data_IF_787275931852
#
_entry.id   IF_787275931852
#
_cell.length_a   1.000
_cell.length_b   1.000
_cell.length_c   1.000
_cell.angle_alpha   90.00
_cell.angle_beta   90.00
_cell.angle_gamma   90.00
#
_symmetry.space_group_name_H-M   'P 1'
#
loop_
_entity.id
_entity.type
_entity.pdbx_description
1 polymer ?
#
# COMPACT_ATOMS: atom_id res chain seq x y z
N UNK A 1 -38.03 -12.46 -38.01
CA UNK A 1 -37.83 -12.11 -37.41
C UNK A 1 -36.24 -11.85 -36.00
N UNK A 2 -35.31 -11.13 -36.69
CA UNK A 2 -33.88 -11.72 -36.08
C UNK A 2 -33.59 -11.23 -34.77
N UNK A 3 -33.81 -11.59 -33.32
CA UNK A 3 -33.07 -11.12 -31.80
C UNK A 3 -31.63 -11.62 -32.18
N UNK A 4 -31.18 -9.97 -32.27
CA UNK A 4 -29.41 -10.15 -31.94
C UNK A 4 -28.65 -10.11 -30.28
N UNK A 5 -28.33 -10.96 -30.10
CA UNK A 5 -27.75 -11.35 -28.73
C UNK A 5 -27.09 -10.14 -27.92
N UNK A 6 -27.51 -9.79 -26.78
CA UNK A 6 -26.74 -8.79 -26.10
C UNK A 6 -25.28 -9.13 -25.77
N UNK A 7 -24.22 -8.69 -26.79
CA UNK A 7 -22.79 -8.67 -26.35
C UNK A 7 -22.39 -7.59 -26.63
N UNK A 8 -22.69 -6.85 -26.31
CA UNK A 8 -21.96 -5.45 -25.49
C UNK A 8 -22.28 -4.42 -24.71
N UNK A 9 -21.92 -5.09 -23.73
CA UNK A 9 -21.99 -4.26 -22.49
C UNK A 9 -21.21 -3.99 -20.71
N UNK A 10 -20.43 -5.27 -21.37
CA UNK A 10 -19.23 -5.90 -20.17
C UNK A 10 -18.14 -5.57 -20.72
N UNK A 11 -17.42 -4.76 -21.82
CA UNK A 11 -16.43 -4.40 -22.00
C UNK A 11 -15.69 -2.62 -21.77
N UNK A 12 -16.32 -1.95 -21.07
CA UNK A 12 -16.46 -0.75 -20.40
C UNK A 12 -15.85 -0.28 -19.54
N UNK A 13 -15.66 -1.26 -18.07
CA UNK A 13 -15.02 -0.83 -17.38
C UNK A 13 -13.57 -1.06 -17.50
N UNK A 14 -12.71 -1.28 -18.43
CA UNK A 14 -11.66 -1.48 -18.01
C UNK A 14 -10.62 -0.76 -19.02
N UNK A 15 -11.11 0.78 -18.92
CA UNK A 15 -10.41 1.64 -20.01
C UNK A 15 -10.18 3.05 -19.07
N UNK A 16 -9.71 3.23 -18.04
CA UNK A 16 -9.18 3.96 -17.11
C UNK A 16 -8.04 3.83 -16.06
N UNK A 17 -6.83 3.21 -16.57
CA UNK A 17 -5.75 3.24 -15.89
C UNK A 17 -4.43 3.13 -16.05
N UNK A 18 -4.13 4.39 -17.14
CA UNK A 18 -2.60 4.62 -17.76
C UNK A 18 -1.94 5.96 -16.94
N UNK A 19 -3.07 6.72 -16.20
CA UNK A 19 -2.14 7.99 -15.90
C UNK A 19 -1.42 8.17 -14.79
N UNK A 20 -0.98 6.91 -14.30
CA UNK A 20 -0.29 6.71 -13.38
C UNK A 20 1.02 5.71 -14.14
N UNK A 21 2.23 5.46 -12.87
CA UNK A 21 3.00 4.91 -12.90
C UNK A 21 3.27 3.42 -12.70
N UNK A 22 3.63 2.31 -13.80
CA UNK A 22 3.08 1.37 -13.55
C UNK A 22 4.49 -0.23 -13.25
N UNK A 23 4.09 -1.04 -13.25
CA UNK A 23 5.39 -2.44 -13.24
C UNK A 23 6.40 -2.04 -14.00
N UNK A 24 6.15 -1.76 -14.91
CA UNK A 24 6.98 -1.70 -16.31
C UNK A 24 8.09 -0.22 -15.00
N UNK A 25 7.28 0.47 -15.19
CA UNK A 25 8.53 1.81 -14.23
C UNK A 25 9.42 1.26 -13.39
N UNK A 26 8.62 0.57 -12.05
CA UNK A 26 9.48 -0.44 -11.12
C UNK A 26 10.25 -0.72 -11.81
N UNK A 27 10.69 -1.66 -12.70
CA UNK A 27 11.01 -2.25 -13.16
C UNK A 27 12.68 -1.64 -13.88
N UNK A 28 12.28 -0.29 -14.32
CA UNK A 28 13.37 0.59 -15.43
C UNK A 28 14.42 1.18 -13.70
N UNK A 29 13.40 1.11 -12.76
CA UNK A 29 14.18 1.80 -11.75
C UNK A 29 15.05 0.81 -10.99
N UNK A 30 14.86 -0.65 -10.90
CA UNK A 30 15.43 -1.60 -10.02
C UNK A 30 16.84 -1.31 -9.82
N UNK A 31 17.50 -1.17 -11.30
CA UNK A 31 18.90 -1.37 -11.31
C UNK A 31 19.61 -0.58 -10.40
N UNK A 32 18.73 0.71 -10.71
CA UNK A 32 19.09 1.78 -9.50
C UNK A 32 19.41 2.09 -8.41
N UNK A 33 18.70 0.84 -7.46
CA UNK A 33 18.85 1.04 -6.04
C UNK A 33 19.75 1.35 -5.43
N UNK A 34 20.10 2.29 -4.44
CA UNK A 34 21.41 2.31 -4.04
C UNK A 34 20.65 1.59 -2.27
N UNK A 35 22.02 0.96 -1.91
CA UNK A 35 22.01 0.61 -0.46
C UNK A 35 21.33 -0.57 -0.82
N UNK A 36 20.98 -1.68 -1.97
CA UNK A 36 20.94 -2.60 -1.93
C UNK A 36 22.06 -4.22 -3.05
N UNK A 37 21.97 -5.21 -2.68
CA UNK A 37 22.53 -5.86 -3.58
C UNK A 37 22.37 -6.19 -4.57
N UNK A 38 22.80 -6.65 -5.44
CA UNK A 38 23.17 -7.18 -6.90
C UNK A 38 21.64 -8.13 -6.84
N UNK A 39 21.95 -8.97 -5.94
CA UNK A 39 21.06 -10.55 -5.64
C UNK A 39 19.51 -9.78 -5.19
N UNK A 40 19.24 -8.75 -4.34
CA UNK A 40 18.18 -8.48 -4.24
C UNK A 40 17.85 -7.81 -4.95
N UNK A 41 17.96 -6.94 -5.65
CA UNK A 41 17.75 -6.10 -7.39
C UNK A 41 16.97 -7.23 -7.80
N UNK A 42 17.92 -8.26 -8.19
CA UNK A 42 17.60 -9.36 -9.22
C UNK A 42 16.38 -9.95 -8.53
N UNK A 43 16.38 -10.34 -7.84
CA UNK A 43 15.18 -10.94 -6.67
C UNK A 43 13.51 -10.35 -6.95
N UNK A 44 13.91 -9.04 -7.10
CA UNK A 44 13.25 -7.89 -7.34
C UNK A 44 12.54 -8.19 -8.07
N UNK A 45 12.80 -7.66 -9.10
CA UNK A 45 12.76 -7.79 -10.43
C UNK A 45 12.37 -9.01 -10.94
N UNK A 46 12.57 -10.33 -10.82
CA UNK A 46 12.54 -11.28 -10.99
C UNK A 46 10.71 -11.57 -10.47
N UNK A 47 10.57 -11.54 -9.25
CA UNK A 47 8.86 -11.62 -7.97
C UNK A 47 8.61 -10.58 -9.08
N UNK A 48 8.56 -9.22 -9.54
CA UNK A 48 7.87 -8.17 -10.44
C UNK A 48 7.49 -9.35 -11.35
N UNK A 49 8.23 -10.00 -12.21
CA UNK A 49 7.86 -10.60 -13.52
C UNK A 49 7.10 -11.65 -13.38
N UNK A 50 7.40 -12.49 -12.22
CA UNK A 50 6.07 -13.48 -11.54
C UNK A 50 5.22 -13.31 -11.47
N UNK A 51 4.64 -11.70 -10.64
CA UNK A 51 3.22 -10.99 -10.32
C UNK A 51 2.65 -11.01 -11.28
N UNK A 52 3.71 -10.63 -12.77
CA UNK A 52 2.97 -10.15 -13.65
C UNK A 52 2.41 -11.74 -14.82
N UNK A 53 3.07 -12.54 -15.09
CA UNK A 53 2.81 -14.35 -15.30
C UNK A 53 1.64 -14.44 -14.31
N UNK A 54 1.89 -14.69 -12.62
CA UNK A 54 0.35 -14.86 -13.14
C UNK A 54 -1.10 -14.19 -12.74
N UNK A 55 -0.88 -12.98 -12.82
CA UNK A 55 -2.03 -11.79 -13.53
C UNK A 55 -2.02 -12.16 -14.77
N UNK A 56 -1.48 -12.71 -16.14
CA UNK A 56 -1.12 -12.87 -17.57
C UNK A 56 -1.36 -11.61 -18.39
N UNK A 57 -0.57 -10.65 -17.55
CA UNK A 57 -0.64 -9.08 -17.60
C UNK A 57 0.90 -8.42 -18.21
N UNK A 58 1.06 -7.56 -19.16
CA UNK A 58 2.22 -7.10 -19.20
C UNK A 58 2.27 -6.24 -18.27
N UNK A 59 3.95 -5.98 -18.23
CA UNK A 59 3.72 -4.90 -16.75
C UNK A 59 3.55 -3.39 -16.93
N UNK A 60 3.80 -2.93 -18.14
CA UNK A 60 2.82 -1.93 -18.45
C UNK A 60 1.90 -1.29 -18.21
N UNK A 61 1.03 -2.70 -18.65
CA UNK A 61 -0.42 -2.12 -17.88
C UNK A 61 -1.35 -2.20 -16.73
N UNK A 62 -0.21 -2.76 -15.48
CA UNK A 62 -0.36 -2.63 -14.17
C UNK A 62 0.24 -1.38 -13.49
N UNK A 63 -0.88 -1.04 -13.42
CA UNK A 63 -0.65 0.49 -12.19
C UNK A 63 -0.19 -0.03 -11.19
N UNK A 64 1.09 0.86 -9.89
CA UNK A 64 1.09 0.56 -9.42
C UNK A 64 0.24 1.15 -8.21
N UNK A 65 -0.84 1.23 -8.56
CA UNK A 65 -2.05 2.34 -7.48
C UNK A 65 -1.75 0.82 -6.22
N UNK A 66 -2.39 1.33 -5.40
CA UNK A 66 -2.15 0.48 -3.68
C UNK A 66 -3.04 -0.64 -3.86
N UNK A 67 -4.30 -0.34 -4.54
CA UNK A 67 -5.47 -1.26 -4.14
C UNK A 67 -5.52 -2.26 -5.78
N UNK A 68 -5.02 -1.72 -6.47
CA UNK A 68 -4.70 -2.72 -7.75
C UNK A 68 -3.84 -3.34 -7.96
N UNK A 69 -2.81 -3.09 -7.21
CA UNK A 69 -1.49 -4.47 -6.38
C UNK A 69 -1.91 -5.00 -5.93
N UNK A 70 -2.78 -4.71 -4.73
CA UNK A 70 -3.41 -5.79 -4.09
C UNK A 70 -4.64 -6.73 -4.13
N UNK A 71 -5.38 -6.07 -5.03
CA UNK A 71 -6.45 -7.35 -6.01
C UNK A 71 -5.37 -8.26 -6.76
N UNK A 72 -4.51 -7.74 -7.26
CA UNK A 72 -4.18 -9.28 -7.90
C UNK A 72 -3.08 -10.07 -7.35
N UNK A 73 -2.45 -9.53 -6.40
CA UNK A 73 -1.80 -10.34 -4.79
C UNK A 73 -2.90 -11.24 -4.23
N UNK A 74 -3.50 -10.50 -4.26
CA UNK A 74 -4.82 -11.21 -2.97
C UNK A 74 -5.86 -12.43 -4.13
N UNK A 75 -5.78 -11.82 -5.02
CA UNK A 75 -6.53 -13.00 -5.84
C UNK A 75 -5.88 -13.79 -6.63
N UNK A 76 -4.72 -13.89 -6.68
CA UNK A 76 -4.26 -15.03 -7.08
C UNK A 76 -4.00 -16.31 -6.33
N UNK A 77 -4.65 -17.44 -7.27
CA UNK A 77 -4.34 -18.99 -6.34
C UNK A 77 -2.86 -18.81 -6.00
N UNK A 78 -2.52 -19.25 -5.07
CA UNK A 78 -1.46 -20.06 -4.46
C UNK A 78 -0.97 -21.08 -5.28
N UNK A 79 -1.58 -21.93 -5.76
CA UNK A 79 -1.42 -22.98 -6.80
C UNK A 79 -0.96 -22.37 -8.43
N UNK A 80 -1.61 -20.84 -8.39
CA UNK A 80 -1.00 -20.33 -9.92
C UNK A 80 0.13 -20.73 -10.40
N UNK A 81 0.82 -21.62 -11.31
CA UNK A 81 2.39 -21.85 -11.66
C UNK A 81 2.67 -22.38 -10.71
N UNK A 82 2.13 -23.51 -10.13
CA UNK A 82 3.01 -24.06 -9.55
C UNK A 82 3.33 -23.92 -8.40
N UNK A 83 3.66 -22.70 -7.69
CA UNK A 83 4.13 -21.86 -6.62
C UNK A 83 4.08 -22.28 -5.32
N UNK A 84 5.31 -22.73 -4.71
CA UNK A 84 5.06 -22.91 -3.34
C UNK A 84 4.47 -21.49 -2.60
N UNK A 85 3.19 -22.05 -1.47
CA UNK A 85 3.15 -20.96 -0.33
C UNK A 85 4.31 -19.94 -0.01
N UNK A 86 5.36 -20.80 0.40
CA UNK A 86 6.69 -19.73 0.60
C UNK A 86 7.21 -18.79 -0.27
N UNK A 87 7.52 -19.69 -1.73
CA UNK A 87 7.60 -18.73 -2.82
C UNK A 87 6.80 -17.54 -3.42
N UNK A 88 5.45 -17.75 -2.99
CA UNK A 88 4.23 -16.82 -3.01
C UNK A 88 4.50 -15.86 -2.12
N UNK A 89 4.79 -15.54 -1.07
CA UNK A 89 5.28 -14.74 0.14
C UNK A 89 6.01 -13.80 -0.11
N UNK A 90 7.33 -14.63 -0.90
CA UNK A 90 8.48 -14.14 -1.52
C UNK A 90 8.26 -13.13 -2.22
N UNK A 91 7.74 -13.50 -3.08
CA UNK A 91 7.16 -12.81 -4.65
C UNK A 91 6.49 -11.14 -3.68
N UNK A 92 5.38 -11.67 -2.86
CA UNK A 92 4.81 -10.17 -2.42
C UNK A 92 5.64 -9.42 -1.92
N UNK A 93 6.35 -9.89 -0.92
CA UNK A 93 7.33 -9.21 -0.52
C UNK A 93 8.25 -8.63 -1.20
N UNK A 94 8.75 -9.38 -1.62
CA UNK A 94 9.88 -8.41 -3.04
C UNK A 94 9.14 -7.26 -4.27
N UNK A 95 7.74 -7.72 -4.32
CA UNK A 95 7.06 -6.95 -5.45
C UNK A 95 7.12 -5.78 -4.62
N UNK A 96 6.86 -5.84 -3.05
CA UNK A 96 6.22 -4.69 -2.43
C UNK A 96 7.54 -3.73 -2.04
N UNK A 97 8.50 -4.28 -1.89
CA UNK A 97 10.03 -4.11 -1.41
C UNK A 97 10.24 -2.90 -3.14
N UNK A 98 10.32 -3.54 -3.45
CA UNK A 98 10.75 -2.49 -5.12
C UNK A 98 9.94 -1.64 -5.45
N UNK A 99 8.57 -1.71 -5.46
CA UNK A 99 7.56 -0.47 -5.47
C UNK A 99 7.62 1.14 -4.37
N UNK A 100 8.38 0.14 -3.13
CA UNK A 100 8.76 1.32 -1.94
C UNK A 100 9.53 1.88 -2.34
N UNK A 101 10.74 1.60 -2.61
CA UNK A 101 12.08 1.45 -3.33
C UNK A 101 11.93 2.55 -4.67
N UNK A 102 11.06 2.56 -5.52
CA UNK A 102 10.84 3.08 -6.88
C UNK A 102 10.80 4.60 -6.21
N UNK A 103 10.00 4.78 -5.02
CA UNK A 103 9.37 6.18 -4.75
C UNK A 103 8.42 6.82 -5.87
N UNK A 104 7.92 5.76 -6.95
CA UNK A 104 6.66 5.92 -7.82
C UNK A 104 5.35 6.30 -7.14
N UNK A 105 5.54 5.76 -5.48
CA UNK A 105 4.11 5.98 -4.89
C UNK A 105 4.19 6.73 -4.09
N UNK A 106 3.24 7.66 -3.58
CA UNK A 106 3.42 8.25 -2.28
C UNK A 106 3.68 7.41 -0.95
N UNK A 107 3.09 6.10 -1.42
CA UNK A 107 3.94 5.15 -0.11
C UNK A 107 5.36 4.85 0.14
N UNK A 108 6.09 5.25 -1.10
CA UNK A 108 7.52 5.47 -1.19
C UNK A 108 7.84 7.25 -1.02
N UNK A 109 7.53 7.85 -1.06
CA UNK A 109 7.55 8.95 -0.58
C UNK A 109 7.21 9.49 1.24
N UNK A 110 8.26 9.61 1.94
CA UNK A 110 8.32 9.63 3.60
C UNK A 110 7.02 11.04 3.35
N UNK A 111 5.69 10.90 3.30
CA UNK A 111 5.31 12.26 3.74
C UNK A 111 5.71 12.62 5.35
N UNK A 112 6.92 13.90 5.63
CA UNK A 112 7.06 14.24 6.98
C UNK A 112 6.28 15.64 6.53
N UNK A 113 5.54 15.23 7.54
CA UNK A 113 4.26 16.25 7.51
C UNK A 113 4.38 17.15 9.05
N UNK A 114 5.19 18.43 9.35
CA UNK A 114 5.66 18.36 10.82
C UNK A 114 3.98 18.19 11.51
N UNK A 115 4.48 18.17 12.56
CA UNK A 115 3.30 17.48 13.45
C UNK A 115 3.18 19.16 14.06
N UNK A 116 1.88 19.11 14.24
CA UNK A 116 1.04 20.56 15.57
C UNK A 116 1.44 20.28 16.63
N UNK A 117 1.54 21.64 17.39
CA UNK A 117 1.80 21.44 18.91
C UNK A 117 1.07 20.86 19.63
N UNK A 118 -0.49 20.84 19.23
CA UNK A 118 -0.93 19.54 20.14
C UNK A 118 -0.81 18.48 19.93
N UNK A 119 -0.55 17.99 18.85
CA UNK A 119 0.25 16.46 18.40
C UNK A 119 1.06 16.26 19.06
N UNK A 120 2.37 16.99 19.01
CA UNK A 120 3.49 16.93 20.12
C UNK A 120 3.17 16.81 21.16
N UNK A 121 2.43 17.41 22.30
CA UNK A 121 2.38 17.88 23.54
C UNK A 121 1.96 16.12 23.78
N UNK A 122 0.46 15.55 23.11
CA UNK A 122 0.12 14.47 23.11
C UNK A 122 1.01 13.11 23.24
N UNK A 123 2.37 13.44 22.40
CA UNK A 123 3.13 11.76 21.90
C UNK A 123 3.93 12.20 22.76
N UNK A 124 4.50 13.23 23.58
CA UNK A 124 5.55 13.72 24.55
C UNK A 124 4.71 12.97 25.89
N UNK A 125 3.47 12.36 25.84
CA UNK A 125 3.16 11.36 27.00
C UNK A 125 3.13 9.90 26.89
N UNK A 126 3.65 9.42 25.92
CA UNK A 126 3.66 8.23 25.29
C UNK A 126 4.94 7.56 25.37
N UNK A 127 5.74 6.92 26.55
CA UNK A 127 6.54 6.20 26.47
C UNK A 127 7.18 5.31 25.60
N UNK A 128 6.27 4.72 24.95
CA UNK A 128 6.21 2.85 24.41
C UNK A 128 6.61 3.22 23.07
N UNK A 129 7.92 2.74 22.72
CA UNK A 129 8.42 3.18 21.37
C UNK A 129 7.80 2.73 20.35
N UNK A 130 7.22 1.52 20.13
CA UNK A 130 5.96 0.86 19.11
C UNK A 130 4.70 1.70 19.06
N UNK A 131 3.98 1.93 20.60
CA UNK A 131 2.99 2.54 20.22
C UNK A 131 3.15 3.96 19.80
N UNK A 132 4.19 5.04 20.62
CA UNK A 132 4.34 5.88 19.83
C UNK A 132 4.36 6.72 18.42
N UNK A 133 5.06 5.40 17.78
CA UNK A 133 5.65 5.38 16.17
C UNK A 133 4.47 5.16 15.75
N UNK A 134 3.51 4.38 16.45
CA UNK A 134 1.98 4.52 16.06
C UNK A 134 0.75 5.35 15.64
N UNK A 135 1.31 6.02 16.99
CA UNK A 135 0.06 7.50 17.40
C UNK A 135 0.73 8.26 16.57
N UNK A 136 1.98 8.92 16.20
CA UNK A 136 2.66 9.94 15.59
C UNK A 136 2.47 9.27 13.60
N UNK A 137 2.14 8.63 13.25
CA UNK A 137 2.25 8.15 11.74
C UNK A 137 0.56 8.54 11.82
N UNK A 138 -0.29 8.27 12.59
CA UNK A 138 -1.76 9.01 12.35
C UNK A 138 -2.02 10.05 12.54
N UNK A 139 -0.80 11.04 13.45
CA UNK A 139 -0.88 12.30 13.91
C UNK A 139 -0.67 13.02 12.44
N UNK A 140 0.49 12.19 12.41
CA UNK A 140 0.71 12.92 10.76
C UNK A 140 -0.16 13.30 9.33
N UNK A 141 -0.96 12.06 9.38
CA UNK A 141 -2.18 12.08 8.87
C UNK A 141 -3.31 13.02 9.03
N UNK A 142 -3.77 13.14 10.51
CA UNK A 142 -4.55 13.96 11.16
C UNK A 142 -3.94 15.53 11.12
N UNK A 143 -2.69 15.99 10.99
CA UNK A 143 -2.21 17.08 10.56
C UNK A 143 -2.67 17.54 9.30
N UNK A 144 -2.16 16.62 8.08
CA UNK A 144 -2.37 16.74 6.99
C UNK A 144 -3.93 16.93 6.53
N UNK A 145 -5.02 16.59 7.13
CA UNK A 145 -5.89 17.03 7.48
C UNK A 145 -6.70 18.05 8.04
N UNK A 146 -5.65 18.76 8.95
CA UNK A 146 -6.06 19.86 9.65
C UNK A 146 -7.09 19.25 10.88
N UNK A 147 -6.60 17.91 11.20
CA UNK A 147 -7.46 17.50 12.61
C UNK A 147 -6.97 17.71 13.94
N UNK A 148 -6.83 17.74 14.70
CA UNK A 148 -6.66 18.00 16.34
C UNK A 148 -7.28 17.25 17.08
N UNK A 149 -6.30 16.48 18.31
CA UNK A 149 -6.59 15.26 18.80
C UNK A 149 -7.79 15.50 19.42
N UNK A 150 -8.20 16.35 19.84
CA UNK A 150 -9.79 16.84 20.29
C UNK A 150 -10.96 16.17 19.57
N UNK A 151 -10.56 15.86 18.28
CA UNK A 151 -11.77 15.88 16.94
C UNK A 151 -11.79 14.68 16.38
N UNK A 152 -10.90 13.65 17.38
CA UNK A 152 -10.84 12.00 16.79
C UNK A 152 -11.82 11.15 17.22
N UNK A 153 -12.72 11.02 16.60
CA UNK A 153 -13.58 9.89 16.26
C UNK A 153 -13.70 8.44 15.52
N UNK A 154 -14.34 7.83 15.44
CA UNK A 154 -14.53 6.69 14.50
C UNK A 154 -14.27 6.97 13.33
N UNK A 155 -15.19 8.20 13.03
CA UNK A 155 -15.30 8.54 11.56
C UNK A 155 -14.41 8.81 10.78
N UNK A 156 -12.62 9.77 11.78
CA UNK A 156 -11.61 10.07 11.40
C UNK A 156 -10.85 8.53 11.51
N UNK A 157 -10.91 7.46 12.34
CA UNK A 157 -10.38 6.03 12.49
C UNK A 157 -11.08 5.43 10.86
N UNK A 158 -11.94 5.27 10.73
CA UNK A 158 -12.62 5.03 9.04
C UNK A 158 -11.80 6.04 7.76
N UNK A 159 -11.70 7.01 7.97
CA UNK A 159 -10.98 7.88 7.15
C UNK A 159 -9.91 7.65 6.54
N UNK A 160 -8.88 7.38 8.23
CA UNK A 160 -7.35 6.68 8.13
C UNK A 160 -7.13 5.22 7.35
N UNK A 161 -8.31 4.39 7.96
CA UNK A 161 -8.36 3.17 7.09
C UNK A 161 -8.26 3.76 5.68
N UNK A 162 -9.24 3.89 5.18
CA UNK A 162 -9.11 4.22 3.49
C UNK A 162 -7.95 4.88 3.19
N UNK A 163 -7.44 5.48 3.82
CA UNK A 163 -6.07 6.42 3.54
C UNK A 163 -5.05 5.16 3.24
N UNK A 164 -5.02 4.44 4.35
CA UNK A 164 -4.00 3.43 4.48
C UNK A 164 -4.29 2.14 3.32
N UNK A 165 -5.18 1.69 2.87
CA UNK A 165 -6.02 0.97 1.65
C UNK A 165 -5.22 1.75 0.65
N UNK A 166 -5.35 3.10 -0.01
CA UNK A 166 -4.89 3.87 -0.89
C UNK A 166 -3.63 3.73 -0.82
N UNK A 167 -2.86 4.16 0.25
CA UNK A 167 -1.41 4.50 0.68
C UNK A 167 -0.15 3.06 0.97
N UNK A 168 -0.93 2.40 1.76
CA UNK A 168 0.07 1.32 1.92
C UNK A 168 -0.13 -0.12 1.41
N UNK A 169 1.20 -0.29 0.49
CA UNK A 169 0.67 -1.97 -0.17
C UNK A 169 1.07 -2.89 0.81
N UNK A 170 1.52 -2.56 2.12
CA UNK A 170 2.52 -3.86 2.89
C UNK A 170 2.01 -4.05 3.90
N UNK A 171 0.91 -3.45 4.57
CA UNK A 171 0.31 -3.64 6.34
C UNK A 171 -1.10 -3.88 5.69
N UNK A 172 -1.34 -4.70 6.37
CA UNK A 172 -3.14 -5.17 6.45
C UNK A 172 -4.00 -3.57 7.32
N UNK A 173 -4.44 -2.52 6.40
CA UNK A 173 -5.25 -1.49 6.96
C UNK A 173 -5.52 -1.68 8.53
N UNK A 174 -6.89 -2.54 8.37
CA UNK A 174 -7.94 -2.59 9.12
C UNK A 174 -6.94 -3.63 10.19
N UNK A 175 -5.76 -4.45 10.49
CA UNK A 175 -4.98 -4.80 11.69
C UNK A 175 -4.50 -3.13 12.17
N UNK A 176 -3.60 -2.72 11.31
CA UNK A 176 -2.74 -1.11 11.92
C UNK A 176 -3.94 -0.15 12.45
N UNK A 177 -5.48 -0.17 12.64
CA UNK A 177 -6.05 0.61 12.77
C UNK A 177 -6.88 -0.22 14.09
N UNK A 178 -6.97 -1.10 14.03
CA UNK A 178 -6.67 -2.03 15.90
C UNK A 178 -5.81 -1.34 16.07
N UNK A 179 -4.33 -1.79 16.21
CA UNK A 179 -3.03 -1.06 17.24
C UNK A 179 -3.29 -0.16 17.26
N UNK A 180 -4.00 1.12 16.30
CA UNK A 180 -3.46 2.45 16.75
C UNK A 180 -4.76 2.54 17.89
N UNK A 181 -5.92 2.15 17.65
CA UNK A 181 -7.05 2.25 18.34
C UNK A 181 -6.93 1.50 19.94
N UNK A 182 -6.15 0.77 19.94
CA UNK A 182 -6.14 -0.46 21.39
C UNK A 182 -4.81 0.83 21.84
N UNK A 183 -3.52 1.48 20.95
CA UNK A 183 -2.40 2.26 21.62
C UNK A 183 -3.29 3.79 21.83
N UNK A 184 -4.46 4.02 21.11
CA UNK A 184 -5.22 5.50 21.43
C UNK A 184 -5.87 5.56 22.85
N UNK A 185 -6.89 4.13 23.09
CA UNK A 185 -7.30 4.05 24.04
C UNK A 185 -6.59 4.16 25.61
N UNK A 186 -5.58 3.24 25.33
CA UNK A 186 -4.12 2.90 26.43
C UNK A 186 -3.64 4.44 26.98
N UNK A 187 -3.09 4.94 26.04
CA UNK A 187 -2.26 6.07 26.02
C UNK A 187 -3.00 7.92 25.98
N UNK A 188 -4.07 7.92 25.52
CA UNK A 188 -4.86 8.97 25.06
C UNK A 188 -5.70 9.40 25.91
N UNK A 189 -6.67 8.14 25.87
CA UNK A 189 -8.25 8.65 26.33
C UNK A 189 -8.23 7.58 27.74
N UNK A 190 -7.33 7.32 27.95
CA UNK A 190 -7.03 6.61 29.51
C UNK A 190 -6.74 8.09 30.55
#
# INVERSE_FOLDING_TARGET
MTKCPPSCEQEIELSVSVLGPTLADVLARVPNFEGVSVQSRQNMASSIRTLCRVGNRNPSLISIETRLIRNIMDQAPSTALDLSPSHWRNVKSDVRRAIRLSCLTRAGQKCEVPLTERWQKLLAKVCDNPQRSTIRRFAQFCTSCQITPEDIDDQILHRYQAFLEATQLYRNPARSVYVLAWAWNKHVAA
#
